data_IF_898874400506
#
_entry.id   IF_898874400506
#
_cell.length_a   1.000
_cell.length_b   1.000
_cell.length_c   1.000
_cell.angle_alpha   90.00
_cell.angle_beta   90.00
_cell.angle_gamma   90.00
#
_symmetry.space_group_name_H-M   'P 1'
#
loop_
_entity.id
_entity.type
_entity.pdbx_description
1 polymer ?
#
# COMPACT_ATOMS: atom_id res chain seq x y z
N UNK A 1 15.86 6.98 -35.55
CA UNK A 1 15.97 5.66 -36.50
C UNK A 1 15.80 6.55 -38.00
N UNK A 2 14.42 6.68 -38.28
CA UNK A 2 13.64 6.57 -39.81
C UNK A 2 14.61 8.38 -40.21
N UNK A 3 14.69 9.35 -39.63
CA UNK A 3 15.95 10.62 -40.53
C UNK A 3 16.83 9.83 -40.51
N UNK A 4 17.86 9.21 -39.63
CA UNK A 4 19.41 8.75 -40.10
C UNK A 4 19.12 7.64 -41.27
N UNK A 5 18.40 6.71 -41.29
CA UNK A 5 17.80 5.84 -42.46
C UNK A 5 17.81 6.66 -43.75
N UNK A 6 16.67 7.61 -43.83
CA UNK A 6 16.58 9.07 -44.76
C UNK A 6 17.73 9.18 -45.14
N UNK A 7 19.21 9.73 -44.34
CA UNK A 7 20.34 10.31 -44.78
C UNK A 7 21.24 9.32 -45.23
N UNK A 8 21.49 7.91 -44.91
CA UNK A 8 22.27 6.86 -45.24
C UNK A 8 21.63 6.34 -46.97
N UNK A 9 20.09 6.53 -46.56
CA UNK A 9 19.79 6.65 -48.15
C UNK A 9 20.43 7.89 -49.54
N UNK A 10 20.13 8.55 -49.30
CA UNK A 10 20.78 10.29 -49.96
C UNK A 10 22.34 10.04 -49.92
N UNK A 11 23.03 9.18 -49.03
CA UNK A 11 24.55 8.58 -48.79
C UNK A 11 24.93 7.86 -49.91
N UNK A 12 24.23 7.38 -50.76
CA UNK A 12 24.30 6.09 -51.32
C UNK A 12 24.21 4.69 -50.74
N UNK A 13 24.23 4.37 -49.48
CA UNK A 13 24.19 3.72 -48.28
C UNK A 13 22.96 2.72 -48.20
N UNK A 14 22.48 1.86 -49.20
CA UNK A 14 20.98 1.72 -49.13
C UNK A 14 20.70 0.70 -48.30
N UNK A 15 21.70 -0.53 -47.81
CA UNK A 15 21.59 -1.42 -47.28
C UNK A 15 21.81 -0.59 -45.99
N UNK A 16 22.25 0.30 -45.45
CA UNK A 16 21.77 0.38 -43.81
C UNK A 16 20.99 1.55 -43.73
N UNK A 17 20.66 1.74 -44.80
CA UNK A 17 18.88 2.81 -44.53
C UNK A 17 17.89 1.43 -44.41
N UNK A 18 17.93 0.72 -45.02
CA UNK A 18 16.64 -0.51 -45.09
C UNK A 18 16.62 -1.37 -43.74
N UNK A 19 17.71 -1.39 -43.54
CA UNK A 19 18.36 -2.73 -41.98
C UNK A 19 18.18 -1.14 -40.86
N UNK A 20 18.04 0.15 -40.91
CA UNK A 20 17.67 1.00 -39.74
C UNK A 20 16.36 1.29 -39.95
N UNK A 21 15.27 1.20 -41.16
CA UNK A 21 13.91 1.08 -41.43
C UNK A 21 13.32 0.32 -40.48
N UNK A 22 13.97 -1.06 -40.96
CA UNK A 22 13.60 -2.53 -40.55
C UNK A 22 13.49 -2.07 -39.12
N UNK A 23 14.23 -1.49 -37.46
CA UNK A 23 14.24 -1.79 -36.91
C UNK A 23 13.23 -0.81 -36.11
N UNK A 24 12.79 0.31 -37.11
CA UNK A 24 11.30 1.01 -36.76
C UNK A 24 10.47 0.33 -36.50
N UNK A 25 10.03 -0.84 -37.42
CA UNK A 25 8.99 -1.47 -37.17
C UNK A 25 8.59 -1.77 -35.96
N UNK A 26 9.61 -3.05 -35.79
CA UNK A 26 9.32 -3.67 -34.32
C UNK A 26 9.43 -2.91 -32.82
N UNK A 27 9.94 -1.05 -33.21
CA UNK A 27 10.00 -0.38 -31.63
C UNK A 27 8.34 0.03 -32.23
N UNK A 28 8.01 0.40 -32.97
CA UNK A 28 6.38 0.81 -33.17
C UNK A 28 5.83 -0.44 -32.69
N UNK A 29 5.40 -1.64 -33.19
CA UNK A 29 4.77 -2.88 -32.87
C UNK A 29 4.91 -2.84 -31.03
N UNK A 30 5.99 -2.71 -30.59
CA UNK A 30 6.41 -2.80 -29.11
C UNK A 30 5.51 -1.49 -28.67
N UNK A 31 5.52 -0.37 -29.17
CA UNK A 31 4.54 0.76 -28.56
C UNK A 31 3.55 0.31 -28.82
N UNK A 32 3.05 -0.18 -29.92
CA UNK A 32 1.62 -0.27 -30.25
C UNK A 32 0.91 -1.21 -29.26
N UNK A 33 1.92 -2.18 -28.98
CA UNK A 33 1.55 -3.34 -27.90
C UNK A 33 1.20 -3.15 -27.00
N UNK A 34 2.26 -1.89 -25.88
CA UNK A 34 2.14 -1.49 -24.89
C UNK A 34 0.53 -0.96 -24.48
N UNK A 35 0.48 -0.10 -25.94
CA UNK A 35 -0.93 1.34 -25.75
C UNK A 35 -2.12 -0.05 -26.17
N UNK A 36 -2.46 -1.17 -26.57
CA UNK A 36 -3.13 -2.22 -26.21
C UNK A 36 -3.30 -3.28 -25.26
N UNK A 37 -2.24 -3.59 -24.81
CA UNK A 37 -2.37 -4.90 -24.01
C UNK A 37 -2.03 -3.84 -22.07
N UNK A 38 -1.61 -2.89 -22.18
CA UNK A 38 -0.76 -2.33 -20.62
C UNK A 38 0.03 -2.78 -19.87
N UNK A 39 0.79 -3.93 -20.69
CA UNK A 39 1.84 -4.76 -20.06
C UNK A 39 3.52 -4.39 -20.13
N UNK A 40 3.55 -3.41 -19.20
CA UNK A 40 5.19 -2.75 -19.09
C UNK A 40 6.31 -4.00 -19.12
N UNK A 41 5.77 -5.27 -18.52
CA UNK A 41 7.26 -6.16 -18.96
C UNK A 41 7.41 -6.62 -19.96
N UNK A 42 6.47 -7.24 -20.73
CA UNK A 42 6.60 -7.29 -22.22
C UNK A 42 7.06 -5.94 -23.12
N UNK A 43 6.56 -4.77 -23.14
CA UNK A 43 6.85 -3.30 -23.21
C UNK A 43 9.10 -3.51 -23.00
N UNK A 44 9.04 -3.52 -21.63
CA UNK A 44 10.56 -3.17 -21.70
C UNK A 44 11.47 -4.38 -22.01
N UNK A 45 11.19 -5.70 -22.14
CA UNK A 45 11.68 -6.51 -22.45
C UNK A 45 12.54 -6.72 -23.73
N UNK A 46 10.88 -6.53 -24.43
CA UNK A 46 10.86 -5.98 -25.73
C UNK A 46 11.96 -4.86 -26.38
N UNK A 47 11.73 -4.01 -25.71
CA UNK A 47 12.48 -2.32 -26.25
C UNK A 47 14.17 -2.78 -26.24
N UNK A 48 14.69 -3.80 -24.74
CA UNK A 48 15.60 -3.97 -24.66
C UNK A 48 16.31 -5.36 -25.47
N UNK A 49 15.65 -5.93 -26.21
CA UNK A 49 16.04 -6.71 -27.27
C UNK A 49 16.31 -6.26 -28.14
N UNK A 50 15.58 -5.59 -29.17
CA UNK A 50 15.05 -4.19 -29.66
C UNK A 50 16.80 -3.55 -30.16
N UNK A 51 16.82 -2.98 -28.79
CA UNK A 51 17.76 -1.49 -29.01
C UNK A 51 19.27 -2.86 -28.50
N UNK A 52 19.11 -3.96 -28.58
CA UNK A 52 20.30 -4.49 -28.23
C UNK A 52 21.06 -4.90 -29.65
N UNK A 53 19.84 -5.60 -30.36
CA UNK A 53 20.48 -5.54 -31.35
C UNK A 53 20.88 -4.91 -32.24
N UNK A 54 19.77 -3.53 -32.43
CA UNK A 54 20.09 -2.69 -33.16
C UNK A 54 21.92 -1.92 -33.30
N UNK A 55 21.95 -2.14 -31.27
CA UNK A 55 23.37 -1.96 -31.26
C UNK A 55 24.72 -2.25 -31.38
N UNK A 56 24.25 -4.05 -31.40
CA UNK A 56 25.31 -5.10 -32.05
C UNK A 56 25.66 -4.44 -33.79
N UNK A 57 24.41 -4.35 -34.25
CA UNK A 57 24.59 -4.07 -35.80
C UNK A 57 25.01 -2.79 -35.18
N UNK A 58 24.91 -2.09 -35.18
CA UNK A 58 25.73 -0.77 -35.54
C UNK A 58 27.33 -0.68 -34.87
N UNK A 59 27.53 -1.60 -34.31
CA UNK A 59 28.79 -2.07 -33.69
C UNK A 59 29.56 -2.75 -34.78
N UNK A 60 28.86 -3.80 -35.39
CA UNK A 60 29.78 -4.80 -36.32
C UNK A 60 29.45 -3.91 -37.64
N UNK A 61 28.81 -3.30 -37.94
CA UNK A 61 28.49 -2.42 -39.31
C UNK A 61 29.53 -0.67 -39.68
N UNK A 62 29.91 -0.79 -38.51
CA UNK A 62 30.47 1.06 -37.99
C UNK A 62 29.45 1.87 -38.22
N UNK A 63 28.20 1.37 -39.34
CA UNK A 63 27.25 2.54 -39.27
C UNK A 63 27.59 3.72 -40.06
N UNK A 64 27.36 5.23 -40.38
CA UNK A 64 28.01 6.18 -40.96
C UNK A 64 29.56 6.80 -40.81
N UNK A 65 30.63 6.28 -41.23
CA UNK A 65 31.75 7.41 -40.98
C UNK A 65 32.33 6.59 -39.78
N UNK A 66 32.39 4.93 -39.36
CA UNK A 66 32.38 4.16 -38.15
C UNK A 66 32.00 4.75 -36.89
N UNK A 67 30.88 5.59 -36.80
CA UNK A 67 30.44 6.42 -35.77
C UNK A 67 29.61 5.20 -34.88
N UNK A 68 29.42 4.09 -35.61
CA UNK A 68 27.66 3.46 -35.03
C UNK A 68 28.13 3.26 -33.55
N UNK A 69 29.21 2.47 -33.30
CA UNK A 69 29.42 2.30 -31.97
C UNK A 69 29.12 3.46 -30.94
N UNK A 70 29.12 4.62 -31.16
CA UNK A 70 28.93 5.63 -30.57
C UNK A 70 27.15 5.76 -29.83
N UNK A 71 26.53 5.45 -30.05
CA UNK A 71 25.36 4.94 -30.25
C UNK A 71 24.82 4.45 -28.48
N UNK A 72 25.95 3.13 -28.65
CA UNK A 72 26.17 2.69 -27.84
C UNK A 72 26.15 3.17 -25.87
N UNK A 73 26.49 4.01 -26.10
CA UNK A 73 26.66 5.49 -25.05
C UNK A 73 25.10 5.48 -24.57
N UNK A 74 24.34 5.71 -25.01
CA UNK A 74 23.23 6.00 -25.11
C UNK A 74 22.25 4.07 -24.02
N UNK A 75 22.74 3.21 -24.29
CA UNK A 75 22.50 2.15 -23.73
C UNK A 75 22.58 1.60 -21.86
N UNK A 76 23.72 2.14 -21.48
CA UNK A 76 23.96 2.12 -20.01
C UNK A 76 22.33 2.45 -19.22
N UNK A 77 22.51 3.91 -19.05
CA UNK A 77 20.94 4.72 -18.76
C UNK A 77 19.91 4.00 -19.33
N UNK A 78 19.51 3.87 -20.41
CA UNK A 78 18.26 2.99 -20.33
C UNK A 78 18.33 1.50 -20.08
N UNK A 79 19.48 0.82 -19.65
CA UNK A 79 19.49 -0.31 -19.05
C UNK A 79 18.77 -0.17 -17.87
N UNK A 80 19.33 0.47 -17.49
CA UNK A 80 19.19 1.05 -15.58
C UNK A 80 18.03 1.13 -15.32
N UNK A 81 17.40 1.98 -16.05
CA UNK A 81 16.14 2.71 -15.76
C UNK A 81 14.94 1.56 -16.44
N UNK A 82 15.50 0.72 -17.40
CA UNK A 82 14.42 -0.54 -17.59
C UNK A 82 14.27 -1.70 -16.97
N UNK A 83 15.90 -2.23 -16.14
CA UNK A 83 15.43 -3.45 -15.42
C UNK A 83 16.13 -2.52 -14.18
N UNK A 84 16.43 -4.11 -13.40
CA UNK A 84 17.02 -3.78 -12.20
C UNK A 84 18.51 -3.74 -12.43
N UNK A 85 19.07 -3.16 -11.00
CA UNK A 85 20.61 -3.13 -10.99
C UNK A 85 21.41 -4.43 -11.27
N UNK A 86 20.86 -5.24 -10.77
CA UNK A 86 21.95 -6.69 -10.78
C UNK A 86 20.91 -7.08 -12.40
N UNK A 87 20.04 -7.07 -12.57
CA UNK A 87 19.96 -7.70 -14.30
C UNK A 87 20.40 -6.59 -15.29
N UNK A 88 20.46 -5.17 -15.36
CA UNK A 88 21.25 -4.49 -15.92
C UNK A 88 22.77 -4.73 -16.27
N UNK A 89 23.17 -4.74 -15.05
CA UNK A 89 24.78 -5.27 -14.76
C UNK A 89 25.08 -6.22 -15.53
N UNK A 90 24.30 -7.61 -15.29
CA UNK A 90 24.78 -8.53 -16.11
C UNK A 90 24.27 -8.53 -18.25
N UNK A 91 23.07 -7.74 -18.05
CA UNK A 91 23.56 -7.65 -19.80
C UNK A 91 24.27 -6.56 -20.14
N UNK A 92 24.85 -6.05 -19.23
CA UNK A 92 25.98 -4.54 -19.73
C UNK A 92 26.90 -5.26 -19.72
N UNK A 93 27.39 -6.39 -19.04
CA UNK A 93 28.55 -7.30 -19.15
C UNK A 93 28.35 -7.86 -20.70
N UNK A 94 27.44 -8.88 -20.90
CA UNK A 94 27.09 -10.00 -21.55
C UNK A 94 27.49 -8.38 -23.21
N UNK A 95 26.82 -7.38 -22.89
CA UNK A 95 27.09 -6.27 -24.42
C UNK A 95 28.62 -6.15 -24.62
N UNK A 96 29.10 -5.69 -22.87
CA UNK A 96 30.90 -5.91 -23.12
C UNK A 96 31.53 -6.35 -23.64
N UNK A 97 31.20 -8.02 -23.53
CA UNK A 97 32.07 -8.88 -23.77
C UNK A 97 31.40 -9.20 -25.46
N UNK A 98 30.24 -9.04 -25.73
CA UNK A 98 30.23 -8.88 -27.46
C UNK A 98 30.74 -7.98 -28.04
N UNK A 99 31.41 -6.40 -27.92
CA UNK A 99 31.51 -5.44 -27.73
C UNK A 99 33.14 -6.15 -28.59
N UNK A 100 33.76 -6.25 -27.40
CA UNK A 100 35.17 -7.31 -27.27
C UNK A 100 35.36 -8.09 -28.27
N UNK A 101 34.87 -8.95 -28.46
CA UNK A 101 34.72 -10.06 -29.61
C UNK A 101 34.28 -9.30 -30.64
N UNK A 102 33.53 -8.21 -31.50
CA UNK A 102 33.54 -7.61 -32.71
C UNK A 102 34.47 -7.26 -33.00
N UNK A 103 35.59 -5.91 -31.56
CA UNK A 103 36.39 -5.47 -32.27
C UNK A 103 37.79 -6.05 -32.40
N UNK A 104 37.77 -7.75 -31.45
CA UNK A 104 38.97 -8.71 -31.71
C UNK A 104 38.59 -9.24 -33.04
N UNK A 105 37.67 -9.37 -33.32
CA UNK A 105 37.73 -10.38 -34.72
C UNK A 105 36.88 -9.93 -35.96
N UNK A 106 37.30 -8.59 -36.34
CA UNK A 106 36.91 -8.14 -37.25
C UNK A 106 36.68 -8.47 -38.86
N UNK A 107 37.46 -9.89 -39.18
CA UNK A 107 36.65 -11.01 -40.23
C UNK A 107 36.07 -11.75 -39.74
N UNK A 108 35.23 -11.61 -38.83
CA UNK A 108 33.86 -12.47 -38.70
C UNK A 108 32.98 -12.34 -39.55
N UNK A 109 32.09 -13.28 -39.79
CA UNK A 109 30.72 -12.89 -41.14
C UNK A 109 29.55 -12.12 -40.35
N UNK A 110 29.61 -11.07 -41.09
CA UNK A 110 28.82 -9.95 -40.54
C UNK A 110 29.33 -8.53 -40.18
N UNK A 111 30.37 -8.74 -39.59
CA UNK A 111 30.91 -7.55 -39.24
C UNK A 111 32.33 -7.00 -40.65
N UNK A 112 31.70 -5.73 -40.88
CA UNK A 112 32.34 -4.97 -41.75
C UNK A 112 33.32 -3.66 -41.34
N UNK A 113 33.25 -3.66 -40.03
CA UNK A 113 33.77 -2.11 -39.81
C UNK A 113 35.51 -3.09 -39.05
N UNK A 114 36.49 -1.77 -39.33
CA UNK A 114 37.43 -1.42 -38.88
C UNK A 114 37.87 -0.64 -38.45
N UNK A 115 38.61 -0.92 -36.93
CA UNK A 115 38.30 0.56 -35.45
C UNK A 115 39.60 0.25 -35.13
N UNK A 116 40.01 1.48 -35.42
CA UNK A 116 41.87 2.08 -34.86
C UNK A 116 41.78 1.44 -33.34
N UNK A 117 43.30 1.11 -33.03
CA UNK A 117 43.21 0.74 -31.76
C UNK A 117 42.99 2.09 -30.86
N UNK A 118 43.04 3.20 -30.81
CA UNK A 118 42.97 4.13 -29.95
C UNK A 118 41.33 4.58 -30.11
N UNK A 119 40.95 4.28 -31.18
CA UNK A 119 39.28 4.50 -31.09
C UNK A 119 38.68 3.49 -30.06
N UNK A 120 39.01 2.20 -30.07
CA UNK A 120 38.50 0.67 -29.34
C UNK A 120 38.82 1.22 -27.97
N UNK A 121 40.32 1.21 -27.03
CA UNK A 121 40.45 2.38 -25.97
C UNK A 121 39.52 3.23 -25.84
N UNK A 122 39.52 4.17 -26.34
CA UNK A 122 38.70 5.22 -26.07
C UNK A 122 36.80 5.17 -25.74
N UNK A 123 36.42 4.28 -26.88
CA UNK A 123 35.16 3.23 -26.39
C UNK A 123 34.97 2.73 -25.12
N UNK A 124 36.12 2.12 -24.73
CA UNK A 124 35.93 1.27 -23.72
C UNK A 124 36.09 2.18 -22.25
N UNK A 125 37.00 2.73 -22.25
CA UNK A 125 36.85 3.89 -21.18
C UNK A 125 35.94 4.80 -21.10
N UNK A 126 35.60 5.54 -22.41
CA UNK A 126 33.84 6.31 -21.82
C UNK A 126 32.83 5.43 -21.61
N UNK A 127 32.64 4.12 -22.39
CA UNK A 127 31.68 3.42 -21.68
C UNK A 127 31.58 2.41 -20.43
N UNK A 128 33.14 2.75 -19.87
CA UNK A 128 33.21 2.00 -18.38
C UNK A 128 32.95 3.18 -17.71
N UNK A 129 33.09 4.41 -17.94
CA UNK A 129 33.00 5.73 -17.28
C UNK A 129 31.51 5.86 -17.05
N UNK A 130 31.08 5.74 -17.54
CA UNK A 130 29.30 6.34 -17.93
C UNK A 130 28.57 5.07 -17.29
N UNK A 131 28.89 3.38 -17.58
CA UNK A 131 28.25 2.70 -16.90
C UNK A 131 28.62 2.96 -15.60
N UNK A 132 29.30 3.17 -15.10
CA UNK A 132 30.18 3.28 -13.60
C UNK A 132 29.01 4.55 -12.59
N UNK A 133 28.84 5.64 -13.72
CA UNK A 133 28.62 6.37 -13.45
C UNK A 133 26.38 5.99 -13.46
N UNK A 134 26.06 5.75 -14.44
CA UNK A 134 24.72 5.35 -14.64
C UNK A 134 24.32 4.55 -13.27
N UNK A 135 25.48 3.36 -13.06
CA UNK A 135 25.33 2.91 -11.69
C UNK A 135 24.87 3.04 -10.69
N UNK A 136 26.01 3.93 -10.12
CA UNK A 136 26.27 4.97 -8.96
C UNK A 136 25.00 5.52 -9.08
N UNK A 137 24.00 6.47 -9.87
CA UNK A 137 23.18 7.31 -9.60
C UNK A 137 21.79 6.85 -9.64
N UNK A 138 21.82 5.10 -10.29
CA UNK A 138 20.10 3.95 -10.14
C UNK A 138 20.47 3.54 -9.04
N UNK A 139 21.55 3.60 -8.07
CA UNK A 139 21.70 2.46 -7.11
C UNK A 139 21.44 3.51 -5.90
N UNK A 140 21.82 5.14 -6.23
CA UNK A 140 21.51 6.02 -5.00
C UNK A 140 20.16 6.42 -5.79
N UNK A 141 19.68 6.75 -6.38
CA UNK A 141 17.95 6.95 -6.90
C UNK A 141 17.17 5.69 -5.90
N UNK A 142 17.63 4.43 -6.09
CA UNK A 142 17.11 3.07 -5.53
C UNK A 142 17.04 3.42 -3.72
N UNK A 143 18.51 3.70 -3.17
CA UNK A 143 17.88 4.07 -2.08
C UNK A 143 17.74 4.83 -1.01
N UNK A 144 17.48 6.20 -1.89
CA UNK A 144 16.74 7.03 -1.63
C UNK A 144 15.15 7.19 -1.53
N UNK A 145 14.58 6.34 -2.91
CA UNK A 145 13.06 5.87 -2.74
C UNK A 145 12.72 5.19 -1.68
N UNK A 146 13.89 4.16 -1.06
CA UNK A 146 13.70 2.91 -0.60
C UNK A 146 13.40 3.69 0.88
N UNK A 147 14.52 4.76 1.60
CA UNK A 147 14.29 5.96 2.51
C UNK A 147 13.15 6.74 2.91
N UNK A 148 12.58 6.91 1.82
CA UNK A 148 11.17 7.74 1.83
C UNK A 148 10.18 7.24 1.81
N UNK A 149 9.91 5.98 1.32
CA UNK A 149 8.89 4.65 1.72
C UNK A 149 9.13 4.30 2.53
N UNK A 150 10.28 4.04 3.45
CA UNK A 150 10.78 3.58 4.98
C UNK A 150 10.20 4.67 5.95
N UNK A 151 10.48 6.09 5.65
CA UNK A 151 9.80 7.18 6.77
C UNK A 151 8.51 7.10 6.45
N UNK A 152 7.91 7.40 5.22
CA UNK A 152 6.16 7.30 4.93
C UNK A 152 5.56 6.50 6.04
N UNK A 153 6.00 4.95 5.95
CA UNK A 153 5.56 4.30 6.56
C UNK A 153 5.75 4.33 8.58
N UNK A 154 7.03 4.98 8.65
CA UNK A 154 6.90 4.73 10.09
C UNK A 154 6.07 6.22 10.58
N UNK A 155 6.00 7.01 10.18
CA UNK A 155 4.94 8.21 10.07
C UNK A 155 3.51 7.37 10.19
N UNK A 156 3.01 6.76 9.23
CA UNK A 156 2.11 5.98 9.16
C UNK A 156 1.52 4.98 10.72
N UNK A 157 2.96 4.10 11.09
CA UNK A 157 2.94 3.11 12.27
C UNK A 157 2.96 4.16 13.49
N UNK A 158 3.41 5.21 13.18
CA UNK A 158 3.72 6.71 14.75
C UNK A 158 2.25 6.95 15.11
N UNK A 159 1.67 7.18 13.96
CA UNK A 159 0.21 7.57 14.28
C UNK A 159 -0.85 6.33 14.41
N UNK A 160 -0.94 5.54 15.64
CA UNK A 160 -1.62 4.35 15.94
C UNK A 160 -2.90 4.80 17.62
N UNK A 161 -2.29 5.93 17.52
CA UNK A 161 -3.63 6.36 18.64
C UNK A 161 -4.10 7.78 18.45
N UNK A 162 -5.13 7.94 18.73
CA UNK A 162 -5.76 8.95 18.46
C UNK A 162 -5.35 10.26 19.68
N UNK A 163 -4.71 11.38 19.43
CA UNK A 163 -4.20 12.39 19.44
C UNK A 163 -4.86 13.13 20.60
N UNK A 164 -6.26 13.23 20.85
CA UNK A 164 -7.32 13.45 21.69
C UNK A 164 -7.53 12.72 23.16
N UNK A 165 -7.69 11.42 22.61
CA UNK A 165 -8.07 10.37 23.49
C UNK A 165 -7.07 9.28 24.14
N UNK A 166 -6.07 9.48 23.12
CA UNK A 166 -5.14 8.41 23.91
C UNK A 166 -5.56 6.83 23.55
N UNK A 167 -6.63 6.91 22.83
CA UNK A 167 -6.60 5.17 22.25
C UNK A 167 -6.28 5.33 21.08
N UNK A 168 -6.81 3.97 21.05
CA UNK A 168 -6.60 3.63 19.33
C UNK A 168 -7.23 4.33 18.69
N UNK A 169 -6.87 4.69 17.60
CA UNK A 169 -7.60 5.28 16.46
C UNK A 169 -8.16 3.90 15.33
N UNK A 170 -8.76 5.06 14.34
CA UNK A 170 -9.58 3.49 13.78
C UNK A 170 -8.72 3.01 12.70
N UNK A 171 -7.40 3.51 12.45
CA UNK A 171 -6.58 2.39 11.85
C UNK A 171 -5.70 1.42 12.64
N UNK A 172 -5.74 1.58 13.73
CA UNK A 172 -5.34 0.62 14.62
C UNK A 172 -5.79 -0.28 14.97
N UNK A 173 -7.32 0.00 15.02
CA UNK A 173 -8.54 -0.78 15.67
C UNK A 173 -9.03 -1.77 14.27
N UNK A 174 -8.56 -1.34 13.15
CA UNK A 174 -8.96 -1.96 11.41
C UNK A 174 -8.28 -3.36 11.87
N UNK A 175 -6.49 -2.59 11.95
CA UNK A 175 -5.67 -3.81 12.08
C UNK A 175 -5.61 -5.05 12.94
N UNK A 176 -6.47 -4.90 14.10
CA UNK A 176 -6.52 -5.49 15.14
C UNK A 176 -8.03 -6.28 14.73
N UNK A 177 -8.90 -6.06 14.00
CA UNK A 177 -10.21 -6.33 13.94
C UNK A 177 -9.25 -7.77 12.49
N UNK A 178 -8.59 -7.36 11.70
CA UNK A 178 -8.31 -8.17 10.82
C UNK A 178 -7.46 -9.26 11.53
N UNK A 179 -6.53 -9.39 12.55
CA UNK A 179 -5.76 -10.18 13.14
C UNK A 179 -6.76 -10.98 13.66
N UNK A 180 -7.46 -10.30 14.69
CA UNK A 180 -8.44 -11.27 15.33
C UNK A 180 -9.20 -12.26 14.45
N UNK A 181 -9.91 -12.04 13.61
CA UNK A 181 -10.09 -12.55 12.12
C UNK A 181 -9.62 -13.83 11.75
N UNK A 182 -8.43 -13.29 11.42
CA UNK A 182 -7.62 -14.41 11.45
C UNK A 182 -7.26 -15.27 12.14
N UNK A 183 -7.21 -14.84 13.29
CA UNK A 183 -7.17 -15.58 14.64
C UNK A 183 -8.32 -16.81 14.68
N UNK A 184 -9.91 -16.28 14.56
CA UNK A 184 -10.79 -17.14 14.41
C UNK A 184 -11.10 -17.72 13.40
N UNK A 185 -10.51 -17.46 12.34
CA UNK A 185 -10.75 -18.38 11.33
C UNK A 185 -9.80 -19.78 11.08
N UNK A 186 -8.06 -19.40 12.33
CA UNK A 186 -7.13 -20.66 12.22
C UNK A 186 -7.60 -21.56 13.76
N UNK A 187 -7.92 -20.58 14.56
CA UNK A 187 -8.31 -21.39 15.76
C UNK A 187 -9.96 -22.21 16.75
N UNK A 188 -10.62 -20.47 16.03
CA UNK A 188 -12.41 -20.94 16.69
C UNK A 188 -12.62 -20.15 17.60
N UNK A 189 -11.97 -19.12 17.93
CA UNK A 189 -11.54 -17.81 18.85
C UNK A 189 -12.23 -16.90 18.82
N UNK A 190 -13.70 -16.88 19.25
CA UNK A 190 -15.06 -16.16 19.19
C UNK A 190 -14.08 -14.75 19.47
N UNK A 191 -14.79 -13.33 18.87
CA UNK A 191 -14.48 -12.20 19.52
C UNK A 191 -16.06 -11.74 19.48
N UNK A 192 -16.13 -10.71 20.23
CA UNK A 192 -17.23 -9.30 19.70
C UNK A 192 -16.63 -7.80 19.59
N UNK A 193 -17.84 -7.11 19.43
CA UNK A 193 -17.35 -6.07 18.73
C UNK A 193 -18.63 -5.04 20.03
N UNK A 194 -18.28 -4.00 20.23
CA UNK A 194 -19.30 -3.08 21.00
C UNK A 194 -18.97 -1.91 20.23
N UNK A 195 -19.74 -1.31 19.14
CA UNK A 195 -19.75 0.01 18.92
C UNK A 195 -20.65 1.09 19.96
N UNK A 196 -19.99 1.84 20.15
CA UNK A 196 -20.67 2.82 21.00
C UNK A 196 -20.80 4.77 20.41
N UNK A 197 -21.41 5.37 21.06
CA UNK A 197 -21.88 6.60 20.34
C UNK A 197 -22.50 7.25 21.52
N UNK A 198 -21.57 8.39 21.83
CA UNK A 198 -22.32 9.13 23.06
C UNK A 198 -23.43 10.14 22.51
N UNK A 199 -24.26 9.96 23.45
CA UNK A 199 -25.83 10.54 22.98
C UNK A 199 -25.76 11.90 22.75
N UNK A 200 -26.03 12.67 22.05
CA UNK A 200 -26.45 13.76 22.16
C UNK A 200 -25.16 15.18 21.94
N UNK A 201 -24.38 14.42 21.70
CA UNK A 201 -22.92 14.76 21.86
C UNK A 201 -22.85 16.12 21.52
N UNK A 202 -23.19 16.49 20.08
CA UNK A 202 -23.73 17.89 19.56
C UNK A 202 -24.37 19.09 20.06
N UNK A 203 -25.31 18.40 20.88
CA UNK A 203 -25.33 19.73 21.90
C UNK A 203 -24.89 20.11 22.89
N UNK A 204 -24.07 19.03 23.69
CA UNK A 204 -22.71 19.47 24.60
C UNK A 204 -21.96 20.63 23.67
N UNK A 205 -21.87 20.44 22.56
CA UNK A 205 -20.76 21.14 21.77
C UNK A 205 -21.40 22.67 21.30
N UNK A 206 -22.65 22.76 21.08
CA UNK A 206 -23.43 23.47 20.67
C UNK A 206 -23.49 24.47 21.93
N UNK A 207 -23.84 24.14 23.22
CA UNK A 207 -24.36 24.51 24.41
C UNK A 207 -22.84 25.01 25.18
N UNK A 208 -21.69 24.51 25.44
CA UNK A 208 -20.51 24.31 25.92
C UNK A 208 -19.29 24.65 25.53
N UNK A 209 -19.40 24.41 24.08
CA UNK A 209 -18.64 24.86 23.43
C UNK A 209 -17.20 23.54 23.01
N UNK A 210 -16.49 23.43 21.55
CA UNK A 210 -15.96 22.21 21.26
C UNK A 210 -14.71 21.77 22.42
N UNK A 211 -14.07 22.82 23.34
CA UNK A 211 -13.20 22.36 24.18
C UNK A 211 -13.75 21.27 25.37
N UNK A 212 -15.26 21.62 25.66
CA UNK A 212 -15.90 20.94 26.66
C UNK A 212 -16.41 19.73 26.12
N UNK A 213 -16.82 19.30 24.67
CA UNK A 213 -16.62 18.16 23.89
C UNK A 213 -15.39 17.35 24.12
N UNK A 214 -14.52 17.88 23.74
CA UNK A 214 -13.06 17.42 23.73
C UNK A 214 -12.74 17.33 25.50
N UNK A 215 -13.07 17.83 26.13
CA UNK A 215 -12.99 17.18 27.85
C UNK A 215 -13.48 16.13 28.16
N UNK A 216 -14.77 15.55 27.85
CA UNK A 216 -16.29 14.45 27.76
C UNK A 216 -15.29 13.56 26.88
N UNK A 217 -14.92 13.93 25.76
CA UNK A 217 -14.22 13.11 25.20
C UNK A 217 -12.52 12.07 25.87
N UNK A 218 -12.37 12.79 26.57
CA UNK A 218 -10.92 12.68 27.51
C UNK A 218 -11.58 12.17 28.38
N UNK A 219 -12.74 12.58 29.21
CA UNK A 219 -12.91 11.69 30.34
C UNK A 219 -13.43 10.33 29.82
N UNK A 220 -14.61 10.38 28.90
CA UNK A 220 -14.82 8.78 28.39
C UNK A 220 -14.08 7.96 28.17
N UNK A 221 -12.90 8.42 27.42
CA UNK A 221 -11.86 7.45 27.16
C UNK A 221 -11.28 7.01 28.33
N UNK A 222 -10.98 7.60 29.60
CA UNK A 222 -10.50 7.53 30.79
C UNK A 222 -11.22 6.38 31.14
N UNK A 223 -12.76 6.70 31.12
CA UNK A 223 -13.82 5.43 31.79
C UNK A 223 -13.65 4.28 31.23
N UNK A 224 -13.67 4.37 30.09
CA UNK A 224 -13.41 3.06 29.33
C UNK A 224 -12.14 2.35 29.41
N UNK A 225 -11.00 2.47 29.50
CA UNK A 225 -9.68 2.51 29.85
C UNK A 225 -9.61 1.61 31.22
N UNK A 226 -10.23 2.32 32.24
CA UNK A 226 -10.51 1.49 33.57
C UNK A 226 -11.48 0.10 33.58
N UNK A 227 -12.32 0.39 32.39
CA UNK A 227 -13.38 -0.62 32.34
C UNK A 227 -12.71 -2.10 31.45
N UNK A 228 -12.25 -1.69 30.45
CA UNK A 228 -11.63 -2.99 29.55
C UNK A 228 -10.43 -3.76 30.19
N UNK A 229 -10.40 -4.93 29.63
CA UNK A 229 -8.85 -5.58 30.43
C UNK A 229 -8.14 -5.61 29.27
N UNK A 230 -6.79 -6.10 29.92
CA UNK A 230 -5.43 -5.84 28.79
C UNK A 230 -5.83 -6.41 27.84
N UNK A 231 -6.35 -7.31 27.68
CA UNK A 231 -6.53 -7.98 25.86
C UNK A 231 -7.33 -7.29 25.45
N UNK A 232 -8.34 -6.60 25.97
CA UNK A 232 -9.23 -5.74 24.80
C UNK A 232 -8.92 -4.44 24.52
N UNK A 233 -9.36 -4.36 23.42
CA UNK A 233 -9.05 -3.02 22.63
C UNK A 233 -10.35 -1.68 22.68
N UNK A 234 -9.75 -0.87 22.87
CA UNK A 234 -10.79 0.85 22.81
C UNK A 234 -9.63 1.68 21.85
N UNK A 235 -10.55 1.74 20.91
CA UNK A 235 -10.20 3.06 19.87
C UNK A 235 -11.73 3.76 19.77
N UNK A 236 -10.92 5.27 19.15
CA UNK A 236 -11.70 6.35 18.60
C UNK A 236 -12.01 5.97 17.14
N UNK A 237 -13.59 5.71 17.28
CA UNK A 237 -13.44 5.05 15.54
C UNK A 237 -13.99 6.52 14.98
N UNK A 238 -15.02 7.39 15.39
CA UNK A 238 -15.19 8.85 14.48
C UNK A 238 -15.07 9.51 15.44
N UNK A 239 -15.87 11.13 15.04
CA UNK A 239 -15.94 12.32 16.00
C UNK A 239 -16.26 11.89 17.92
N UNK A 240 -17.23 11.22 17.81
CA UNK A 240 -18.05 10.71 19.13
C UNK A 240 -18.10 9.37 19.33
N UNK A 241 -17.96 8.57 18.28
CA UNK A 241 -17.74 6.88 18.22
C UNK A 241 -16.42 6.32 18.49
N UNK A 242 -17.20 5.36 19.22
CA UNK A 242 -15.91 4.52 19.89
C UNK A 242 -16.55 3.03 19.11
N UNK A 243 -14.96 2.58 19.33
CA UNK A 243 -15.12 0.70 19.12
C UNK A 243 -14.30 0.40 19.95
N UNK A 244 -15.25 -1.36 20.59
CA UNK A 244 -14.12 -2.17 21.50
C UNK A 244 -14.06 -3.38 20.62
N UNK A 245 -13.12 -3.89 20.89
CA UNK A 245 -12.66 -5.08 20.16
C UNK A 245 -12.46 -6.21 21.56
N UNK A 246 -13.10 -7.53 21.58
CA UNK A 246 -12.74 -8.08 22.96
C UNK A 246 -13.12 -9.59 22.60
N UNK A 247 -11.71 -9.83 22.17
CA UNK A 247 -11.31 -11.29 22.11
C UNK A 247 -12.12 -12.33 23.01
N UNK A 248 -11.92 -13.46 22.49
CA UNK A 248 -12.48 -14.71 23.20
C UNK A 248 -13.36 -13.88 24.23
N UNK A 249 -14.46 -13.55 23.61
CA UNK A 249 -15.65 -13.02 24.20
C UNK A 249 -17.06 -13.34 23.33
N UNK A 250 -17.75 -13.64 24.26
CA UNK A 250 -18.98 -14.00 23.42
C UNK A 250 -20.09 -12.88 23.68
N UNK A 251 -20.91 -12.97 23.13
CA UNK A 251 -22.05 -11.76 22.78
C UNK A 251 -23.18 -11.55 24.36
N UNK A 252 -22.87 -12.35 24.95
CA UNK A 252 -23.49 -12.52 26.52
C UNK A 252 -22.30 -11.50 27.42
N UNK A 253 -21.46 -11.92 27.38
CA UNK A 253 -20.30 -11.60 28.22
C UNK A 253 -20.20 -9.50 27.11
N UNK A 254 -20.09 -9.89 26.47
CA UNK A 254 -19.81 -8.38 25.35
C UNK A 254 -21.02 -7.73 25.94
N UNK A 255 -22.52 -8.02 26.21
CA UNK A 255 -23.57 -7.63 26.40
C UNK A 255 -23.49 -6.88 27.99
N UNK A 256 -23.21 -7.61 28.46
CA UNK A 256 -22.71 -7.87 30.26
C UNK A 256 -22.22 -6.22 30.07
N UNK A 257 -20.45 -6.94 29.39
CA UNK A 257 -19.53 -5.72 29.48
C UNK A 257 -20.48 -4.29 29.14
N UNK A 258 -21.12 -3.65 28.11
CA UNK A 258 -21.54 -2.67 27.86
C UNK A 258 -22.72 -2.10 28.32
N UNK A 259 -23.10 -2.97 28.94
CA UNK A 259 -24.28 -2.47 30.14
C UNK A 259 -23.86 -1.96 31.28
N UNK A 260 -22.62 -2.67 31.85
CA UNK A 260 -21.83 -1.74 32.72
C UNK A 260 -21.22 -1.18 32.17
N UNK A 261 -20.74 -0.52 31.69
CA UNK A 261 -20.07 0.70 30.78
C UNK A 261 -21.26 2.08 30.46
N UNK A 262 -22.50 1.57 30.05
CA UNK A 262 -23.59 2.83 30.09
C UNK A 262 -24.19 3.46 31.38
N UNK A 263 -24.34 2.19 32.27
CA UNK A 263 -24.82 2.50 34.09
C UNK A 263 -23.60 3.29 34.59
N UNK A 264 -22.31 2.89 34.19
CA UNK A 264 -20.90 3.68 34.57
C UNK A 264 -21.27 4.96 33.95
N UNK A 265 -21.37 5.10 32.57
CA UNK A 265 -21.35 6.56 32.20
C UNK A 265 -22.31 7.12 32.60
N UNK A 266 -23.78 7.14 32.81
CA UNK A 266 -24.98 7.39 32.93
C UNK A 266 -24.69 8.17 34.87
N UNK A 267 -23.83 7.23 35.22
CA UNK A 267 -24.06 7.62 37.03
C UNK A 267 -22.45 8.73 37.21
N UNK A 268 -21.77 8.40 36.02
CA UNK A 268 -20.73 9.34 36.09
C UNK A 268 -20.97 11.37 35.78
N UNK A 269 -20.32 12.07 36.95
CA UNK A 269 -20.15 13.40 36.69
C UNK A 269 -19.22 13.48 35.58
N UNK A 270 -19.69 13.98 34.70
CA UNK A 270 -18.60 14.65 33.41
C UNK A 270 -18.55 16.07 34.13
N UNK A 271 -16.85 16.38 33.98
CA UNK A 271 -16.95 18.00 34.64
C UNK A 271 -16.28 18.35 32.95
N UNK A 272 -17.01 19.46 33.09
CA UNK A 272 -16.37 21.22 32.11
C UNK A 272 -15.78 22.30 33.00
N UNK A 273 -14.66 23.24 33.41
CA UNK A 273 -14.65 23.76 34.13
C UNK A 273 -15.43 23.41 36.03
N UNK A 274 -16.54 24.44 36.42
CA UNK A 274 -16.95 24.26 37.08
C UNK A 274 -18.51 23.71 36.66
N UNK A 275 -18.94 23.47 36.00
CA UNK A 275 -20.16 22.52 35.79
C UNK A 275 -20.09 20.99 35.25
N UNK A 276 -21.19 20.42 35.56
CA UNK A 276 -21.68 19.10 35.33
C UNK A 276 -22.35 18.80 34.55
N UNK A 277 -21.53 17.98 33.36
CA UNK A 277 -22.29 17.77 32.08
C UNK A 277 -22.85 16.35 32.12
N UNK A 278 -24.24 16.09 32.15
CA UNK A 278 -24.93 14.76 32.17
C UNK A 278 -24.53 14.11 30.40
N UNK A 279 -24.01 13.02 30.15
CA UNK A 279 -23.53 12.31 29.22
C UNK A 279 -24.03 10.78 29.38
N UNK A 280 -25.18 10.05 28.51
CA UNK A 280 -25.56 9.21 28.08
C UNK A 280 -24.39 8.40 27.15
N UNK A 281 -24.68 6.88 26.70
CA UNK A 281 -24.04 6.11 25.82
C UNK A 281 -25.34 5.57 25.47
N UNK A 282 -25.54 5.48 23.57
CA UNK A 282 -26.36 4.09 23.47
C UNK A 282 -24.93 3.35 22.71
N UNK A 283 -25.32 2.10 22.39
CA UNK A 283 -24.16 1.25 22.46
C UNK A 283 -25.01 -0.07 21.01
N UNK A 284 -24.24 -0.59 20.34
CA UNK A 284 -24.02 -1.88 19.21
C UNK A 284 -23.40 -3.07 19.27
N UNK A 285 -23.94 -4.11 20.05
CA UNK A 285 -22.99 -4.87 20.21
C UNK A 285 -23.10 -6.31 19.41
N UNK A 286 -22.13 -6.82 18.60
CA UNK A 286 -22.27 -7.86 17.80
C UNK A 286 -21.19 -8.71 17.69
N UNK A 287 -21.51 -9.93 17.92
CA UNK A 287 -19.84 -10.88 17.93
C UNK A 287 -19.94 -11.69 16.07
N UNK A 288 -18.66 -12.24 16.61
CA UNK A 288 -18.31 -13.07 14.85
C UNK A 288 -19.03 -13.90 14.14
N UNK A 289 -19.76 -14.34 13.55
CA UNK A 289 -20.62 -15.53 12.57
C UNK A 289 -19.14 -15.98 11.96
N UNK A 290 -19.58 -17.93 12.18
CA UNK A 290 -18.64 -18.52 11.05
C UNK A 290 -18.48 -18.16 9.31
N UNK A 291 -18.88 -17.32 9.48
CA UNK A 291 -18.83 -17.24 7.52
C UNK A 291 -19.41 -15.63 7.52
N UNK A 292 -18.82 -14.53 8.32
CA UNK A 292 -18.47 -13.13 8.49
C UNK A 292 -17.22 -13.00 8.32
N UNK A 293 -17.46 -11.65 7.55
CA UNK A 293 -16.35 -10.56 7.80
C UNK A 293 -16.46 -9.61 8.40
N UNK A 294 -15.48 -8.48 8.63
CA UNK A 294 -15.36 -7.82 9.70
C UNK A 294 -16.48 -6.29 9.15
N UNK A 295 -16.21 -6.20 7.90
CA UNK A 295 -17.20 -5.15 7.10
C UNK A 295 -19.18 -5.67 7.54
N UNK A 296 -19.47 -7.15 7.57
CA UNK A 296 -20.70 -7.59 7.98
C UNK A 296 -20.99 -7.38 9.34
N UNK A 297 -19.61 -7.77 10.17
CA UNK A 297 -19.54 -7.88 12.08
C UNK A 297 -20.02 -6.22 12.16
N UNK A 298 -19.03 -4.90 11.51
CA UNK A 298 -19.48 -3.73 11.56
C UNK A 298 -20.78 -3.34 11.43
N UNK A 299 -20.74 -3.47 10.25
CA UNK A 299 -22.43 -3.09 9.70
C UNK A 299 -23.65 -3.87 10.89
N UNK A 300 -23.66 -5.11 11.42
CA UNK A 300 -24.24 -5.10 12.42
C UNK A 300 -24.43 -4.76 13.48
N UNK A 301 -23.36 -4.24 14.06
CA UNK A 301 -23.17 -3.39 15.13
C UNK A 301 -23.78 -2.22 15.13
N UNK A 302 -23.20 -1.64 13.83
CA UNK A 302 -24.33 -0.12 13.09
C UNK A 302 -25.75 -0.33 13.37
N UNK A 303 -26.22 -1.17 13.07
CA UNK A 303 -27.95 -1.43 12.92
C UNK A 303 -27.97 -1.66 14.68
N UNK A 304 -27.69 -2.47 15.28
CA UNK A 304 -27.58 -2.40 16.74
C UNK A 304 -27.53 -0.87 17.52
N UNK A 305 -26.79 -0.39 17.56
CA UNK A 305 -26.12 1.01 17.44
C UNK A 305 -27.42 1.85 17.21
N UNK A 306 -28.07 1.61 15.72
CA UNK A 306 -29.04 2.49 15.45
C UNK A 306 -30.41 2.39 16.16
N UNK A 307 -30.55 1.30 16.46
CA UNK A 307 -31.99 0.59 17.37
C UNK A 307 -31.87 1.05 18.78
N UNK A 308 -30.53 1.26 19.22
CA UNK A 308 -30.53 1.45 20.44
C UNK A 308 -30.83 3.11 20.71
N UNK A 309 -30.51 3.69 20.03
CA UNK A 309 -30.84 5.15 19.56
C UNK A 309 -32.05 5.31 19.23
N UNK A 310 -33.13 4.77 18.59
CA UNK A 310 -34.31 5.10 17.87
C UNK A 310 -34.90 4.74 19.21
N UNK A 311 -34.60 3.92 19.90
CA UNK A 311 -35.39 3.29 21.21
C UNK A 311 -35.62 3.53 21.78
N UNK A 312 -34.89 4.80 22.19
CA UNK A 312 -34.78 6.46 23.50
C UNK A 312 -33.31 6.82 23.59
N UNK A 313 -32.45 6.23 23.26
CA UNK A 313 -31.19 6.42 23.76
C UNK A 313 -30.63 5.60 25.59
N UNK A 314 -29.73 5.86 25.83
CA UNK A 314 -28.90 5.50 26.80
C UNK A 314 -29.80 3.88 27.38
N UNK A 315 -29.15 3.08 26.36
CA UNK A 315 -29.08 1.42 26.09
C UNK A 315 -28.25 1.18 25.29
N UNK A 316 -28.38 -0.13 25.23
CA UNK A 316 -27.34 -1.40 24.50
C UNK A 316 -28.70 -1.85 23.83
N UNK A 317 -28.15 -2.30 22.62
CA UNK A 317 -28.68 -3.64 21.89
C UNK A 317 -27.77 -4.36 20.99
N UNK A 318 -28.62 -6.06 20.72
CA UNK A 318 -29.47 -6.43 21.55
C UNK A 318 -29.92 -6.52 22.67
N UNK A 319 -30.69 -5.87 23.48
CA UNK A 319 -31.07 -6.41 24.81
C UNK A 319 -31.43 -7.74 25.29
N UNK A 320 -30.44 -8.07 25.98
CA UNK A 320 -30.65 -9.12 27.04
C UNK A 320 -32.28 -9.42 27.62
N UNK A 321 -32.43 -10.33 26.87
CA UNK A 321 -33.87 -10.60 27.65
C UNK A 321 -33.64 -11.61 28.68
N UNK A 322 -34.41 -11.67 29.62
CA UNK A 322 -33.65 -12.30 31.19
C UNK A 322 -35.06 -13.49 30.43
N UNK A 323 -34.02 -14.26 30.66
CA UNK A 323 -35.04 -15.81 30.67
C UNK A 323 -35.92 -16.14 31.89
N UNK A 324 -36.88 -16.40 31.77
CA UNK A 324 -37.65 -16.26 32.94
C UNK A 324 -37.35 -17.78 33.99
N UNK A 325 -36.78 -17.34 35.13
CA UNK A 325 -36.83 -18.08 35.77
C UNK A 325 -38.30 -18.48 36.38
N UNK A 326 -38.69 -19.31 35.77
CA UNK A 326 -39.84 -19.65 36.85
C UNK A 326 -40.68 -20.53 35.64
N UNK A 327 -40.26 -21.69 35.75
CA UNK A 327 -41.80 -22.80 35.35
C UNK A 327 -40.91 -23.99 35.65
N UNK A 328 -41.23 -24.58 36.58
CA UNK A 328 -40.97 -26.17 37.17
C UNK A 328 -42.49 -26.89 36.57
N UNK A 329 -41.63 -28.05 35.76
CA UNK A 329 -42.73 -28.94 35.53
C UNK A 329 -43.92 -29.44 36.14
N UNK A 330 -44.92 -29.26 36.84
CA UNK A 330 -45.92 -29.84 37.37
C UNK A 330 -46.12 -31.06 36.82
N UNK A 331 -45.75 -32.27 37.69
CA UNK A 331 -46.23 -33.94 36.98
C UNK A 331 -47.90 -33.57 37.31
N UNK A 332 -48.21 -34.17 36.40
CA UNK A 332 -49.96 -35.15 36.71
C UNK A 332 -49.57 -36.26 37.44
N UNK A 333 -50.63 -36.47 38.26
CA UNK A 333 -50.48 -37.78 39.12
C UNK A 333 -51.36 -38.66 38.58
#
# INVERSE_FOLDING_TARGET
LAGIGAKAWYAEHHMHAWVLWAFVVPIVANIGWYAWRRDRTVQKRGLLVIVGLLFTYLIASGGEGNTGPLWFYVFPPLLFYLTSLKGGTAILLFCYLLAVLVFQFPDMPGVSAEYSTDFKIRFFATLTFESIFCFVLEAGRLRARNKLVALAQAHEHAARTDELTGLANRRDMQSRLNNELSRFERSGHHFSVVLIDLDLFKRINDDFGHDAGDEVLRQFADLVRQMVRQSDVAARWGGEEFLLLLPDTTLLQALTLAERLRAEVAATRFHHREQTLPVTISAGVCSISKSGSINELLKQADVQLYNAKESGRNRISPRVRSQDTGSSPQTPA
#
